data_IF_040063582215
#
_entry.id   IF_040063582215
#
_cell.length_a   1.000
_cell.length_b   1.000
_cell.length_c   1.000
_cell.angle_alpha   90.00
_cell.angle_beta   90.00
_cell.angle_gamma   90.00
#
_symmetry.space_group_name_H-M   'P 1'
#
loop_
_entity.id
_entity.type
_entity.pdbx_description
1 polymer ?
#
# COMPACT_ATOMS: atom_id res chain seq x y z
N UNK A 1 -26.75 -8.03 3.55
CA UNK A 1 -26.01 -8.46 4.46
C UNK A 1 -25.59 -7.06 5.30
N UNK A 2 -25.86 -6.69 6.60
CA UNK A 2 -25.40 -5.45 7.27
C UNK A 2 -23.97 -5.12 7.36
N UNK A 3 -23.45 -4.47 6.44
CA UNK A 3 -22.23 -3.57 6.17
C UNK A 3 -22.10 -3.01 7.65
N UNK A 4 -21.34 -3.43 8.67
CA UNK A 4 -20.85 -2.19 10.42
C UNK A 4 -20.80 -0.78 10.27
N UNK A 5 -21.95 -0.47 10.29
CA UNK A 5 -22.42 1.02 9.85
C UNK A 5 -21.21 1.76 10.45
N UNK A 6 -20.48 2.01 11.30
CA UNK A 6 -19.77 2.73 12.29
C UNK A 6 -18.12 2.76 11.89
N UNK A 7 -17.92 2.27 11.17
CA UNK A 7 -16.70 2.21 10.69
C UNK A 7 -16.24 2.22 9.30
N UNK A 8 -15.45 3.34 8.97
CA UNK A 8 -15.20 3.84 7.26
C UNK A 8 -13.79 4.00 7.80
N UNK A 9 -12.54 4.13 6.56
CA UNK A 9 -11.61 5.01 6.03
C UNK A 9 -11.74 6.29 5.58
N UNK A 10 -12.19 6.84 6.36
CA UNK A 10 -12.24 8.41 6.85
C UNK A 10 -10.96 9.27 6.79
N UNK A 11 -10.78 10.47 7.09
CA UNK A 11 -9.29 11.27 6.89
C UNK A 11 -8.84 10.94 8.44
N UNK A 12 -9.88 10.96 9.04
CA UNK A 12 -8.92 10.52 10.51
C UNK A 12 -8.45 9.54 10.65
N UNK A 13 -8.65 7.94 10.09
CA UNK A 13 -8.27 6.95 10.21
C UNK A 13 -7.29 6.78 9.39
N UNK A 14 -7.14 8.11 8.04
CA UNK A 14 -6.01 7.87 7.13
C UNK A 14 -4.49 8.84 7.55
N UNK A 15 -4.67 9.58 8.89
CA UNK A 15 -4.23 10.66 9.96
C UNK A 15 -3.45 9.48 10.57
N UNK A 16 -3.85 8.33 11.28
CA UNK A 16 -3.13 7.52 12.31
C UNK A 16 -2.98 6.85 11.08
N UNK A 17 -3.10 6.30 10.17
CA UNK A 17 -3.33 5.21 9.61
C UNK A 17 -1.83 4.38 9.80
N UNK A 18 -0.68 4.74 9.89
CA UNK A 18 0.65 4.70 10.09
C UNK A 18 0.97 3.71 11.23
N UNK A 19 0.76 4.70 12.16
CA UNK A 19 0.87 4.39 13.68
C UNK A 19 -0.17 3.16 13.93
N UNK A 20 -1.40 3.63 13.60
CA UNK A 20 -2.53 2.37 14.02
C UNK A 20 -2.23 0.67 13.63
N UNK A 21 -1.76 1.03 12.40
CA UNK A 21 -1.62 -0.76 11.84
C UNK A 21 -0.33 -1.03 12.77
N UNK A 22 0.69 0.67 12.67
CA UNK A 22 2.16 -0.80 13.44
C UNK A 22 2.24 -1.08 14.39
N UNK A 23 0.83 -0.84 16.04
CA UNK A 23 0.57 -0.97 16.92
C UNK A 23 -0.64 -2.15 17.00
N UNK A 24 -1.72 -2.31 16.00
CA UNK A 24 -2.19 -3.48 15.82
C UNK A 24 -1.77 -4.50 14.86
N UNK A 25 -1.11 -4.52 14.59
CA UNK A 25 -0.79 -5.50 13.39
C UNK A 25 0.56 -6.12 13.23
N UNK A 26 0.60 -6.86 14.65
CA UNK A 26 2.56 -7.96 14.76
C UNK A 26 2.78 -8.15 13.66
N UNK A 27 4.09 -7.83 13.14
CA UNK A 27 4.81 -8.23 12.05
C UNK A 27 4.48 -6.99 11.21
N UNK A 28 4.00 -6.29 10.65
CA UNK A 28 3.32 -5.38 9.47
C UNK A 28 4.80 -5.14 8.67
N UNK A 29 5.55 -4.52 9.58
CA UNK A 29 6.94 -3.99 9.01
C UNK A 29 7.81 -5.07 8.37
N UNK A 30 7.58 -6.55 8.88
CA UNK A 30 8.35 -7.66 8.24
C UNK A 30 7.71 -7.73 6.75
N UNK A 31 6.52 -8.05 6.83
CA UNK A 31 5.43 -7.89 5.91
C UNK A 31 6.03 -7.28 4.36
N UNK A 32 5.61 -5.84 4.93
CA UNK A 32 6.25 -5.11 3.76
C UNK A 32 7.53 -4.80 3.34
N UNK A 33 8.92 -4.85 4.79
CA UNK A 33 10.11 -5.85 3.91
C UNK A 33 9.98 -6.91 2.78
N UNK A 34 9.50 -7.81 2.97
CA UNK A 34 9.28 -9.87 2.44
C UNK A 34 8.81 -9.08 1.03
N UNK A 35 7.99 -8.10 1.05
CA UNK A 35 6.73 -7.67 0.25
C UNK A 35 7.87 -7.22 -0.97
N UNK A 36 9.24 -6.00 -0.42
CA UNK A 36 9.99 -5.40 -1.42
C UNK A 36 11.14 -6.73 -2.01
N UNK A 37 11.31 -7.63 -0.97
CA UNK A 37 12.53 -8.95 -1.19
C UNK A 37 11.36 -9.68 -2.68
N UNK A 38 10.02 -10.43 -2.40
CA UNK A 38 9.57 -10.53 -3.48
C UNK A 38 9.26 -10.00 -4.82
N UNK A 39 9.30 -8.48 -4.97
CA UNK A 39 9.19 -7.29 -5.94
C UNK A 39 10.33 -7.82 -6.45
N UNK A 40 11.59 -7.20 -6.36
CA UNK A 40 13.07 -8.00 -6.29
C UNK A 40 13.42 -8.82 -7.66
N UNK A 41 12.38 -9.95 -7.01
CA UNK A 41 12.93 -11.39 -7.64
C UNK A 41 11.85 -11.67 -8.33
N UNK A 42 10.67 -11.34 -8.51
CA UNK A 42 9.38 -11.67 -9.49
C UNK A 42 8.96 -10.45 -10.59
N UNK A 43 9.41 -9.52 -9.94
CA UNK A 43 8.83 -8.08 -11.45
C UNK A 43 9.81 -8.56 -12.32
N UNK A 44 9.11 -8.60 -13.43
CA UNK A 44 9.81 -8.70 -14.73
C UNK A 44 9.81 -7.25 -15.65
N UNK A 45 10.26 -6.92 -16.56
CA UNK A 45 10.67 -5.52 -17.51
C UNK A 45 9.44 -6.02 -18.18
N UNK A 46 8.89 -4.45 -18.30
CA UNK A 46 7.45 -4.21 -18.75
C UNK A 46 6.42 -4.99 -18.41
N UNK A 47 6.27 -4.92 -17.00
CA UNK A 47 4.87 -5.79 -16.06
C UNK A 47 4.59 -4.65 -15.37
N UNK A 48 3.25 -5.41 -15.24
CA UNK A 48 2.48 -4.20 -14.22
C UNK A 48 2.40 -4.95 -12.56
N UNK A 49 2.68 -4.01 -11.72
CA UNK A 49 2.27 -4.49 -10.41
C UNK A 49 0.90 -3.89 -10.06
N UNK A 50 -0.06 -4.53 -9.00
CA UNK A 50 -1.27 -4.22 -8.43
C UNK A 50 -1.32 -4.35 -7.19
N UNK A 51 -1.11 -3.01 -6.30
CA UNK A 51 -1.73 -2.86 -4.90
C UNK A 51 -2.38 -2.81 -4.64
N UNK A 52 -3.92 -3.79 -4.10
CA UNK A 52 -5.00 -3.91 -4.16
C UNK A 52 -5.38 -3.28 -2.55
N UNK A 53 -5.99 -2.43 -2.81
CA UNK A 53 -6.38 -1.82 -0.98
C UNK A 53 -5.19 -0.74 -0.46
N UNK A 54 -4.76 -0.19 -1.53
CA UNK A 54 -3.18 0.32 -1.11
C UNK A 54 -2.98 1.23 0.07
N UNK A 55 -4.46 1.43 0.66
CA UNK A 55 -4.27 3.01 1.84
C UNK A 55 -3.03 3.95 1.15
N UNK A 56 -2.27 3.97 2.46
CA UNK A 56 -1.34 5.34 1.64
C UNK A 56 -0.21 5.19 1.24
N UNK A 57 -0.16 3.82 0.49
CA UNK A 57 1.26 3.37 -0.60
C UNK A 57 2.33 3.01 0.12
N UNK A 58 2.41 2.29 1.38
CA UNK A 58 3.35 1.23 2.17
C UNK A 58 3.67 -0.10 1.25
N UNK A 59 2.97 -0.97 0.74
CA UNK A 59 3.53 -1.71 -0.27
C UNK A 59 3.69 -1.37 -1.44
N UNK A 60 2.94 -0.71 -1.90
CA UNK A 60 3.77 0.03 -3.28
C UNK A 60 4.68 0.79 -3.39
N UNK A 61 5.18 1.58 -2.27
CA UNK A 61 6.58 1.97 -1.98
C UNK A 61 7.80 1.16 -2.67
N UNK A 62 7.32 -0.31 -0.92
CA UNK A 62 8.43 -1.39 -0.92
C UNK A 62 8.62 -2.07 -1.98
N UNK A 63 7.68 -2.13 -2.91
CA UNK A 63 7.82 -2.75 -4.73
C UNK A 63 8.57 -1.84 -5.43
N UNK A 64 8.25 -0.24 -4.99
CA UNK A 64 8.86 0.53 -6.14
C UNK A 64 10.32 0.82 -5.65
N UNK A 65 10.56 0.17 -4.21
CA UNK A 65 12.67 0.73 -4.27
C UNK A 65 13.19 -0.49 -4.57
N UNK A 66 12.58 -1.59 -4.72
CA UNK A 66 13.00 -2.93 -5.28
C UNK A 66 13.43 -3.51 -6.40
N UNK A 67 12.07 -2.71 -6.99
CA UNK A 67 12.12 -2.93 -8.79
C UNK A 67 13.29 -2.43 -9.30
N UNK A 68 14.07 -2.66 -10.14
CA UNK A 68 15.45 -2.40 -11.10
C UNK A 68 15.34 -2.38 -12.14
N UNK A 69 13.91 -2.64 -12.98
CA UNK A 69 13.47 -2.88 -14.05
C UNK A 69 12.77 -1.75 -14.84
N UNK A 70 13.08 -1.03 -16.49
CA UNK A 70 12.41 -0.24 -16.64
C UNK A 70 11.35 -0.84 -16.74
N UNK A 71 10.15 0.17 -17.66
CA UNK A 71 9.23 -0.20 -18.33
C UNK A 71 7.96 -0.67 -17.39
N UNK A 72 8.36 -1.21 -16.01
CA UNK A 72 7.76 -1.67 -15.18
C UNK A 72 6.60 -0.41 -14.47
N UNK A 73 5.28 -0.43 -14.06
CA UNK A 73 4.39 0.06 -13.90
C UNK A 73 3.40 -0.49 -12.74
N UNK A 74 3.24 0.35 -11.18
CA UNK A 74 2.83 0.12 -10.28
C UNK A 74 1.23 0.55 -10.16
N UNK A 75 0.49 0.15 -10.11
CA UNK A 75 -1.23 0.60 -10.02
C UNK A 75 -1.79 0.29 -8.79
N UNK A 76 -1.84 1.41 -7.98
CA UNK A 76 -2.29 1.27 -6.23
C UNK A 76 -3.68 1.80 -6.28
N UNK A 77 -3.98 0.63 -5.85
CA UNK A 77 -5.89 1.10 -5.91
C UNK A 77 -6.59 1.02 -4.70
N UNK A 78 -7.33 2.06 -4.12
CA UNK A 78 -8.05 2.36 -3.21
C UNK A 78 -9.54 2.47 -3.46
N UNK A 79 -10.68 2.01 -2.44
CA UNK A 79 -11.78 2.90 -2.53
C UNK A 79 -12.23 3.68 -1.84
N UNK A 80 -11.28 4.22 -0.54
CA UNK A 80 -11.54 5.12 0.19
C UNK A 80 -10.68 6.81 -0.64
N UNK A 81 -11.63 7.57 -0.56
CA UNK A 81 -11.14 8.66 -1.08
C UNK A 81 -9.77 9.45 -0.26
N UNK A 82 -9.98 9.33 0.98
CA UNK A 82 -8.82 9.93 1.97
C UNK A 82 -7.82 9.51 1.97
N UNK A 83 -7.38 8.22 1.70
CA UNK A 83 -6.23 6.78 1.69
C UNK A 83 -5.95 7.22 0.43
N UNK A 84 -6.86 7.21 -1.20
CA UNK A 84 -6.57 7.97 -2.42
C UNK A 84 -5.73 8.84 -2.57
N UNK A 85 -6.59 10.37 -1.59
CA UNK A 85 -5.62 11.57 -2.07
C UNK A 85 -4.25 11.31 -1.19
N UNK A 86 -4.05 10.92 0.00
CA UNK A 86 -2.89 11.14 0.61
C UNK A 86 -1.78 9.96 0.15
N UNK A 87 -2.51 8.30 -0.27
CA UNK A 87 -0.94 8.33 -1.32
C UNK A 87 -0.65 8.69 -2.75
N UNK A 88 -1.36 9.59 -3.07
CA UNK A 88 -1.06 10.31 -4.45
C UNK A 88 0.26 11.75 -3.82
N UNK A 89 0.26 12.29 -2.37
CA UNK A 89 0.97 13.09 -1.98
C UNK A 89 2.10 12.54 -2.23
N UNK A 90 3.37 13.44 -2.87
CA UNK A 90 5.14 13.00 -2.93
C UNK A 90 5.30 12.92 -1.33
N UNK A 91 6.06 11.87 -1.04
CA UNK A 91 6.87 11.95 0.42
C UNK A 91 7.61 13.00 0.68
#
# INVERSE_FOLDING_TARGET
>A
MPVSADWTFDERVAEVFPDMIQRSVPGYSNIISMIGMLAERFVQPDTQVYDLGCSLGAATLSVRRNIAHSGCKIIAIDNSPAMVERCRRPY
#
